data_IF_032741289639
#
_entry.id   IF_032741289639
#
_cell.length_a   1.000
_cell.length_b   1.000
_cell.length_c   1.000
_cell.angle_alpha   90.00
_cell.angle_beta   90.00
_cell.angle_gamma   90.00
#
_symmetry.space_group_name_H-M   'P 1'
#
loop_
_entity.id
_entity.type
_entity.pdbx_description
1 polymer ?
#
# COMPACT_ATOMS: atom_id res chain seq x y z
N UNK A 1 -5.00 -25.93 -23.45
CA UNK A 1 -5.32 -25.10 -22.44
C UNK A 1 -4.95 -26.08 -21.20
N UNK A 2 -4.58 -25.49 -19.88
CA UNK A 2 -3.74 -26.29 -19.26
C UNK A 2 -4.99 -25.64 -17.41
N UNK A 3 -4.67 -26.73 -16.14
CA UNK A 3 -5.33 -25.94 -15.07
C UNK A 3 -4.21 -24.61 -15.23
N UNK A 4 -5.43 -23.15 -14.37
CA UNK A 4 -4.35 -22.48 -14.13
C UNK A 4 -3.89 -21.86 -12.65
N UNK A 5 -3.95 -23.18 -11.86
CA UNK A 5 -4.44 -23.26 -10.20
C UNK A 5 -3.50 -22.57 -9.51
N UNK A 6 -2.05 -22.83 -10.24
CA UNK A 6 -0.91 -22.04 -9.70
C UNK A 6 -1.06 -20.96 -10.05
N UNK A 7 -0.93 -19.95 -11.16
CA UNK A 7 -0.97 -19.07 -11.73
C UNK A 7 -2.24 -17.78 -10.34
N UNK A 8 -3.36 -18.31 -10.51
CA UNK A 8 -4.38 -18.24 -9.13
C UNK A 8 -3.84 -17.96 -7.72
N UNK A 9 -2.96 -19.23 -7.54
CA UNK A 9 -2.36 -19.44 -6.35
C UNK A 9 -1.19 -17.77 -6.00
N UNK A 10 -0.67 -18.17 -7.01
CA UNK A 10 0.36 -16.95 -7.27
C UNK A 10 -0.34 -15.36 -6.96
N UNK A 11 -0.97 -15.35 -8.01
CA UNK A 11 -2.10 -13.61 -7.95
C UNK A 11 -2.89 -13.17 -6.95
N UNK A 12 -3.07 -14.89 -5.77
CA UNK A 12 -3.52 -14.60 -4.49
C UNK A 12 -2.68 -13.95 -3.45
N UNK A 13 -1.52 -14.99 -3.81
CA UNK A 13 -0.21 -14.71 -3.11
C UNK A 13 0.27 -12.83 -3.07
N UNK A 14 0.39 -12.57 -4.46
CA UNK A 14 0.61 -10.85 -4.91
C UNK A 14 -0.19 -9.79 -4.08
N UNK A 15 -1.53 -10.41 -4.40
CA UNK A 15 -2.75 -9.49 -3.78
C UNK A 15 -2.42 -9.25 -2.25
N UNK A 16 -2.18 -10.18 -1.61
CA UNK A 16 -2.23 -10.39 -0.10
C UNK A 16 -1.17 -9.70 0.38
N UNK A 17 0.31 -9.95 -0.51
CA UNK A 17 1.57 -8.77 0.02
C UNK A 17 1.30 -7.76 -0.61
N UNK A 18 0.66 -6.91 -1.15
CA UNK A 18 0.27 -5.53 -1.57
C UNK A 18 -0.43 -4.59 -0.35
N UNK A 19 -1.77 -6.07 -0.05
CA UNK A 19 -2.34 -5.32 0.85
C UNK A 19 -1.82 -5.35 2.26
N UNK A 20 -0.64 -6.04 2.78
CA UNK A 20 0.33 -6.11 3.69
C UNK A 20 0.76 -4.43 3.44
N UNK A 21 1.25 -4.49 2.60
CA UNK A 21 2.56 -3.32 2.42
C UNK A 21 1.51 -2.07 2.18
N UNK A 22 0.18 -2.04 1.83
CA UNK A 22 -0.28 -0.85 2.16
C UNK A 22 -1.47 -0.47 3.72
N UNK A 23 -1.17 -1.22 4.63
CA UNK A 23 -1.42 -1.28 5.77
C UNK A 23 -0.21 -0.50 5.92
N UNK A 24 0.65 -0.93 6.22
CA UNK A 24 1.82 -0.37 6.76
C UNK A 24 2.36 1.21 6.14
N UNK A 25 2.30 1.30 4.72
CA UNK A 25 2.13 2.53 4.81
C UNK A 25 1.10 3.39 5.10
N UNK A 26 -0.19 3.39 5.17
CA UNK A 26 -1.35 3.66 6.05
C UNK A 26 -0.75 4.29 7.36
N UNK A 27 -0.88 3.15 8.21
CA UNK A 27 -0.22 3.04 9.21
C UNK A 27 1.34 3.98 9.22
N UNK A 28 2.41 4.25 8.64
CA UNK A 28 3.61 4.93 8.63
C UNK A 28 2.92 6.34 8.14
N UNK A 29 1.60 6.85 7.81
CA UNK A 29 1.18 8.02 7.58
C UNK A 29 0.89 8.83 8.55
N UNK A 30 -0.21 7.77 9.38
CA UNK A 30 -0.40 8.16 10.46
C UNK A 30 0.54 8.33 11.54
N UNK A 31 1.50 7.81 11.38
CA UNK A 31 2.93 8.22 12.75
C UNK A 31 3.01 8.70 12.47
N UNK A 32 3.44 9.78 11.14
CA UNK A 32 4.10 10.90 10.33
C UNK A 32 3.45 11.45 10.99
N UNK A 33 2.09 11.93 10.74
CA UNK A 33 1.00 12.76 11.26
C UNK A 33 1.16 13.47 12.62
N UNK A 34 0.86 11.82 13.48
CA UNK A 34 1.09 12.26 14.43
C UNK A 34 2.56 12.82 15.78
N UNK A 35 3.95 12.10 14.68
CA UNK A 35 4.78 12.74 15.18
C UNK A 35 5.20 14.57 14.81
N UNK A 36 4.60 14.90 13.69
CA UNK A 36 4.24 16.23 13.40
C UNK A 36 3.85 17.13 14.63
N UNK A 37 2.95 16.81 15.37
CA UNK A 37 1.36 17.19 15.77
C UNK A 37 2.43 17.47 16.77
N UNK A 38 3.00 16.14 17.63
CA UNK A 38 3.98 16.54 18.37
C UNK A 38 4.68 17.30 18.50
N UNK A 39 5.68 17.55 17.44
CA UNK A 39 6.85 18.28 17.35
C UNK A 39 6.11 19.50 17.31
N UNK A 40 4.89 20.00 16.57
CA UNK A 40 3.93 21.44 16.71
C UNK A 40 4.06 21.74 17.64
N UNK A 41 3.29 20.61 18.67
CA UNK A 41 2.94 21.22 19.75
C UNK A 41 4.43 21.71 21.15
N UNK A 42 5.36 20.68 21.12
CA UNK A 42 6.71 20.93 21.42
C UNK A 42 7.14 22.33 20.87
N UNK A 43 7.62 22.58 19.28
CA UNK A 43 7.48 24.30 19.41
C UNK A 43 6.91 25.31 19.99
N UNK A 44 6.07 25.27 20.27
CA UNK A 44 4.69 25.96 20.20
C UNK A 44 5.01 26.33 21.83
N UNK A 45 4.75 25.10 22.71
CA UNK A 45 5.53 25.27 24.23
C UNK A 45 7.00 25.85 24.66
N UNK A 46 7.93 25.64 23.75
CA UNK A 46 9.45 25.74 23.92
C UNK A 46 9.31 27.42 23.02
N UNK A 47 8.69 27.76 22.49
CA UNK A 47 8.71 29.35 21.99
C UNK A 47 8.21 30.23 23.24
N UNK A 48 7.19 29.86 23.86
CA UNK A 48 6.63 30.53 25.24
C UNK A 48 7.55 30.37 26.53
N UNK A 49 8.40 29.59 26.24
CA UNK A 49 9.69 29.34 27.95
C UNK A 49 10.73 29.65 27.46
N UNK A 50 11.55 29.45 26.29
CA UNK A 50 13.42 29.54 26.23
C UNK A 50 13.69 29.40 24.78
N UNK A 51 14.72 30.41 24.50
CA UNK A 51 15.49 31.19 23.67
C UNK A 51 15.60 30.44 22.09
N UNK A 52 15.97 31.37 21.43
CA UNK A 52 15.59 31.29 19.64
C UNK A 52 16.54 31.26 18.59
N UNK A 53 17.62 30.11 18.68
CA UNK A 53 18.44 29.81 17.86
C UNK A 53 18.54 27.93 17.35
N UNK A 54 18.59 27.10 18.56
CA UNK A 54 18.19 25.85 18.16
C UNK A 54 16.76 25.13 17.77
N UNK A 55 16.16 26.17 17.79
CA UNK A 55 14.60 25.36 17.52
C UNK A 55 13.99 26.05 15.35
N UNK A 56 14.79 26.91 15.16
CA UNK A 56 15.14 27.11 13.93
C UNK A 56 15.55 25.82 13.08
N UNK A 57 16.84 25.90 13.45
CA UNK A 57 17.56 24.29 13.37
C UNK A 57 16.61 22.82 13.06
N UNK A 58 15.97 22.92 14.54
CA UNK A 58 15.40 21.71 14.32
C UNK A 58 14.06 21.70 13.86
N UNK A 59 13.48 22.88 13.68
CA UNK A 59 12.59 23.18 12.41
C UNK A 59 12.58 22.84 10.95
N UNK A 60 13.56 23.19 10.61
CA UNK A 60 14.33 22.83 9.20
C UNK A 60 14.58 21.54 8.93
N UNK A 61 15.17 20.99 9.90
CA UNK A 61 15.64 19.39 9.97
C UNK A 61 13.96 18.77 10.01
N UNK A 62 13.64 18.65 10.79
CA UNK A 62 11.94 18.27 10.92
C UNK A 62 11.21 18.58 9.43
N UNK A 63 11.06 19.86 8.74
CA UNK A 63 10.47 20.22 7.74
C UNK A 63 11.05 19.62 6.53
N UNK A 64 12.42 18.87 6.60
CA UNK A 64 12.94 18.34 5.63
C UNK A 64 12.50 16.85 5.57
N UNK A 65 12.72 16.33 7.30
CA UNK A 65 12.64 15.17 7.31
C UNK A 65 10.95 15.13 6.96
N UNK A 66 10.14 15.66 7.15
CA UNK A 66 8.55 15.29 6.91
C UNK A 66 8.59 15.45 5.72
N UNK A 67 9.54 16.56 5.23
CA UNK A 67 8.61 16.66 3.37
C UNK A 67 8.80 15.49 2.41
N UNK A 68 9.97 14.75 2.52
CA UNK A 68 10.81 13.55 1.76
C UNK A 68 9.03 12.31 2.27
N UNK A 69 9.19 12.04 3.25
CA UNK A 69 8.06 11.19 3.99
C UNK A 69 6.48 11.10 3.21
N UNK A 70 6.18 12.77 3.79
CA UNK A 70 5.03 13.30 3.13
C UNK A 70 4.56 13.36 1.51
N UNK A 71 5.74 13.43 1.15
CA UNK A 71 5.36 13.39 -0.16
C UNK A 71 5.69 12.21 -1.20
N UNK A 72 6.19 11.02 -0.28
CA UNK A 72 6.71 9.40 -0.82
C UNK A 72 5.26 8.99 -0.68
N UNK A 73 5.14 8.76 1.03
CA UNK A 73 4.28 7.97 1.08
C UNK A 73 3.30 7.86 0.44
N UNK A 74 2.38 9.29 0.79
CA UNK A 74 0.54 9.60 -0.37
C UNK A 74 0.77 8.50 -1.90
N UNK A 75 1.80 9.29 -2.32
CA UNK A 75 2.39 8.66 -3.96
C UNK A 75 2.48 6.72 -3.91
N UNK A 76 2.89 6.37 -3.02
CA UNK A 76 3.29 4.73 -3.02
C UNK A 76 2.13 4.67 -2.33
N UNK A 77 1.21 4.72 -1.77
CA UNK A 77 -0.12 4.41 -1.44
C UNK A 77 -0.80 4.09 -2.80
N UNK A 78 -0.93 5.29 -3.18
CA UNK A 78 -1.88 5.76 -4.82
C UNK A 78 -1.33 4.34 -5.61
N UNK A 79 0.28 3.96 -5.70
CA UNK A 79 0.77 3.13 -6.65
C UNK A 79 0.26 1.82 -6.47
N UNK A 80 -0.04 1.59 -4.55
CA UNK A 80 -0.36 -0.26 -4.15
C UNK A 80 -1.91 -0.56 -4.34
N UNK A 81 -2.40 1.07 -4.31
CA UNK A 81 -4.03 0.85 -4.51
C UNK A 81 -4.13 0.67 -6.28
N UNK A 82 -3.29 1.17 -6.99
CA UNK A 82 -3.56 0.94 -8.08
C UNK A 82 -3.25 -0.40 -8.78
N UNK A 83 -1.89 -0.78 -8.09
CA UNK A 83 -1.31 -2.22 -8.98
C UNK A 83 -2.47 -3.84 -8.00
N UNK A 84 -2.95 -3.35 -7.03
CA UNK A 84 -4.34 -4.07 -6.18
C UNK A 84 -4.95 -4.48 -7.26
N UNK A 85 -6.05 -3.20 -7.72
CA UNK A 85 -6.67 -3.15 -8.30
C UNK A 85 -6.64 -4.05 -9.94
N UNK A 86 -5.37 -4.08 -10.55
CA UNK A 86 -5.03 -4.71 -11.74
C UNK A 86 -5.15 -5.89 -11.30
N UNK A 87 -4.47 -6.46 -10.60
CA UNK A 87 -3.99 -7.51 -9.94
C UNK A 87 -5.19 -8.87 -9.27
N UNK A 88 -6.53 -7.79 -8.77
CA UNK A 88 -8.06 -8.11 -8.62
C UNK A 88 -8.35 -8.40 -10.10
N UNK A 89 -8.36 -7.43 -10.65
CA UNK A 89 -8.47 -8.02 -12.43
C UNK A 89 -8.12 -9.14 -13.33
N UNK A 90 -6.38 -9.06 -13.06
CA UNK A 90 -6.02 -10.18 -13.41
C UNK A 90 -6.62 -11.53 -12.75
N UNK A 91 -6.48 -12.06 -11.37
CA UNK A 91 -7.14 -12.81 -10.79
C UNK A 91 -8.32 -13.32 -11.42
N UNK A 92 -9.85 -12.32 -11.23
CA UNK A 92 -10.78 -12.58 -11.96
C UNK A 92 -10.64 -13.10 -13.25
N UNK A 93 -9.79 -12.90 -14.36
CA UNK A 93 -9.61 -13.07 -15.59
C UNK A 93 -8.90 -14.67 -15.99
N UNK A 94 -8.25 -15.29 -14.74
CA UNK A 94 -7.90 -16.61 -14.38
C UNK A 94 -9.11 -17.62 -13.42
N UNK A 95 -9.52 -16.82 -13.07
CA UNK A 95 -10.62 -17.95 -12.74
C UNK A 95 -11.85 -17.80 -13.66
N UNK A 96 -12.11 -16.98 -14.62
CA UNK A 96 -13.01 -16.93 -15.25
C UNK A 96 -12.49 -18.00 -16.58
N UNK A 97 -11.03 -17.94 -17.16
CA UNK A 97 -10.27 -19.06 -17.81
C UNK A 97 -10.49 -20.45 -17.21
N UNK A 98 -9.91 -20.66 -16.19
CA UNK A 98 -9.96 -21.87 -15.12
C UNK A 98 -11.58 -22.61 -15.31
N UNK A 99 -12.47 -22.05 -14.76
CA UNK A 99 -13.85 -22.40 -14.85
C UNK A 99 -14.48 -22.54 -16.52
N UNK A 100 -14.13 -21.96 -17.41
CA UNK A 100 -14.39 -22.54 -19.04
C UNK A 100 -13.96 -23.02 -19.39
N UNK A 101 -12.15 -24.03 -19.19
CA UNK A 101 -11.28 -25.40 -19.21
C UNK A 101 -12.52 -26.18 -18.34
N UNK A 102 -12.58 -25.53 -17.37
CA UNK A 102 -12.91 -27.02 -16.79
C UNK A 102 -14.59 -27.40 -17.05
N UNK A 103 -15.30 -26.32 -17.35
CA UNK A 103 -16.61 -26.61 -18.22
C UNK A 103 -16.64 -27.34 -19.42
N UNK A 104 -15.31 -27.33 -20.58
CA UNK A 104 -15.27 -28.01 -21.90
C UNK A 104 -14.90 -29.21 -21.71
N UNK A 105 -13.80 -29.64 -20.29
CA UNK A 105 -13.50 -30.82 -19.91
C UNK A 105 -14.61 -31.85 -19.23
N UNK A 106 -15.97 -31.10 -18.54
CA UNK A 106 -16.77 -32.02 -18.53
C UNK A 106 -17.88 -32.47 -19.68
N UNK A 107 -17.88 -31.41 -20.61
CA UNK A 107 -18.84 -31.80 -21.73
C UNK A 107 -18.01 -32.89 -22.60
N UNK A 108 -16.88 -32.44 -23.23
CA UNK A 108 -16.12 -33.58 -23.21
C UNK A 108 -16.11 -35.06 -22.83
N UNK A 109 -16.43 -35.23 -21.54
CA UNK A 109 -16.60 -36.55 -21.07
C UNK A 109 -17.84 -37.35 -20.45
N UNK A 110 -18.65 -36.30 -20.96
CA UNK A 110 -20.31 -36.70 -20.93
C UNK A 110 -20.50 -37.16 -22.83
N UNK A 111 -19.85 -36.86 -23.88
CA UNK A 111 -20.19 -37.05 -25.18
C UNK A 111 -19.57 -38.29 -25.65
N UNK A 112 -19.02 -39.79 -24.73
CA UNK A 112 -18.37 -40.90 -24.74
C UNK A 112 -19.17 -41.58 -24.06
#
# INVERSE_FOLDING_TARGET
>A
MSCRCTDKANCRKDINTIEQILYTLIDSERTNSELYNQHSDLSSSSRETFTTINMNELNMEELQLNKDVSEIIPDLIIKCKKKLKELEREYSSLKSEDNRYHERKRHHHHSH
#
